data_IF_739341625141
#
_entry.id   IF_739341625141
#
_cell.length_a   1.000
_cell.length_b   1.000
_cell.length_c   1.000
_cell.angle_alpha   90.00
_cell.angle_beta   90.00
_cell.angle_gamma   90.00
#
_symmetry.space_group_name_H-M   'P 1'
#
loop_
_entity.id
_entity.type
_entity.pdbx_description
1 polymer ?
#
# COMPACT_ATOMS: atom_id res chain seq x y z
N UNK A 1 35.81 -16.17 35.21
CA UNK A 1 35.49 -16.32 34.22
C UNK A 1 34.88 -15.71 32.78
N UNK A 2 35.97 -15.07 32.01
CA UNK A 2 35.21 -14.30 31.38
C UNK A 2 34.28 -14.86 30.55
N UNK A 3 32.98 -14.20 29.93
CA UNK A 3 32.50 -14.82 28.52
C UNK A 3 32.57 -13.97 27.12
N UNK A 4 33.42 -14.39 26.77
CA UNK A 4 34.04 -13.69 25.04
C UNK A 4 32.60 -13.56 24.55
N UNK A 5 32.42 -12.31 24.20
CA UNK A 5 31.22 -12.06 23.47
C UNK A 5 31.87 -12.04 21.94
N UNK A 6 31.01 -13.17 21.31
CA UNK A 6 31.49 -12.98 19.55
C UNK A 6 31.37 -11.91 18.77
N UNK A 7 32.48 -11.08 18.25
CA UNK A 7 31.59 -9.64 17.26
C UNK A 7 31.27 -10.60 16.44
N UNK A 8 30.27 -9.75 16.33
CA UNK A 8 29.39 -9.76 14.14
C UNK A 8 30.73 -10.38 13.08
N UNK A 9 31.99 -9.61 13.32
CA UNK A 9 32.76 -10.11 12.47
C UNK A 9 33.46 -11.51 12.52
N UNK A 10 33.65 -11.63 13.93
CA UNK A 10 34.15 -13.26 13.85
C UNK A 10 33.04 -14.19 13.66
N UNK A 11 31.74 -14.00 13.77
CA UNK A 11 30.45 -14.78 13.34
C UNK A 11 30.58 -14.74 12.25
N UNK A 12 30.90 -13.87 11.13
CA UNK A 12 31.29 -13.87 9.35
C UNK A 12 31.95 -14.90 9.10
N UNK A 13 33.08 -14.53 9.85
CA UNK A 13 34.74 -15.19 9.47
C UNK A 13 34.32 -16.83 9.71
N UNK A 14 33.68 -16.96 10.47
CA UNK A 14 33.50 -18.40 11.07
C UNK A 14 32.25 -19.03 10.73
N UNK A 15 31.13 -18.61 9.93
CA UNK A 15 30.19 -18.84 8.81
C UNK A 15 31.29 -19.11 7.19
N UNK A 16 32.09 -17.91 6.55
CA UNK A 16 32.89 -18.05 5.59
C UNK A 16 33.59 -19.53 5.92
N UNK A 17 34.51 -20.23 6.82
CA UNK A 17 35.03 -21.15 7.31
C UNK A 17 34.15 -22.48 7.00
N UNK A 18 33.24 -22.00 7.70
CA UNK A 18 32.30 -23.63 7.53
C UNK A 18 31.98 -23.69 5.76
N UNK A 19 31.93 -22.64 4.82
CA UNK A 19 31.11 -23.24 3.60
C UNK A 19 32.40 -23.42 2.65
N UNK A 20 33.54 -23.67 3.18
CA UNK A 20 34.48 -23.95 2.53
C UNK A 20 34.81 -25.63 2.72
N UNK A 21 34.63 -25.96 3.87
CA UNK A 21 34.49 -26.99 4.07
C UNK A 21 33.80 -28.38 3.76
N UNK A 22 32.77 -27.93 3.12
CA UNK A 22 31.45 -28.60 2.80
C UNK A 22 31.37 -28.72 1.12
N UNK A 23 32.45 -28.48 0.08
CA UNK A 23 32.47 -28.34 -1.01
C UNK A 23 33.04 -30.16 -1.93
N UNK A 24 33.34 -30.63 -1.17
CA UNK A 24 33.81 -32.07 -1.15
C UNK A 24 33.03 -33.18 -1.56
N UNK A 25 31.49 -32.88 -1.64
CA UNK A 25 30.75 -33.93 -1.84
C UNK A 25 29.68 -33.17 -3.15
N UNK A 26 30.00 -33.90 -4.02
CA UNK A 26 29.14 -32.92 -5.20
C UNK A 26 27.63 -33.46 -5.51
N UNK A 27 27.24 -34.02 -4.86
CA UNK A 27 25.89 -34.20 -4.33
C UNK A 27 24.88 -33.54 -3.60
N UNK A 28 25.28 -32.31 -3.13
CA UNK A 28 24.06 -31.58 -2.54
C UNK A 28 23.83 -29.88 -3.75
N UNK A 29 24.62 -30.03 -4.56
CA UNK A 29 24.28 -28.99 -5.51
C UNK A 29 22.85 -29.47 -6.66
N UNK A 30 22.74 -30.26 -6.52
CA UNK A 30 21.68 -31.02 -7.65
C UNK A 30 19.88 -30.85 -7.04
N UNK A 31 20.00 -30.02 -6.22
CA UNK A 31 19.02 -29.82 -5.41
C UNK A 31 18.15 -28.03 -6.38
N UNK A 32 18.87 -27.41 -6.97
CA UNK A 32 18.78 -26.28 -7.37
C UNK A 32 18.46 -26.40 -8.95
N UNK A 33 18.15 -27.75 -9.07
CA UNK A 33 18.35 -28.19 -10.61
C UNK A 33 16.59 -27.79 -11.23
N UNK A 34 15.52 -27.73 -10.66
CA UNK A 34 13.87 -27.58 -11.23
C UNK A 34 14.48 -25.52 -11.78
N UNK A 35 14.36 -25.67 -13.14
CA UNK A 35 14.06 -24.60 -13.24
C UNK A 35 13.11 -23.73 -13.02
N UNK A 36 12.74 -22.91 -11.85
CA UNK A 36 11.07 -22.31 -11.27
C UNK A 36 10.92 -21.76 -12.81
N UNK A 37 9.38 -21.41 -12.46
CA UNK A 37 9.01 -20.96 -13.68
C UNK A 37 9.72 -19.87 -14.55
N UNK A 38 9.78 -20.05 -15.76
CA UNK A 38 10.40 -18.95 -16.29
C UNK A 38 9.77 -18.05 -16.88
N UNK A 39 9.91 -16.69 -15.77
CA UNK A 39 9.41 -15.50 -15.84
C UNK A 39 9.76 -14.73 -17.26
N UNK A 40 8.57 -14.97 -18.00
CA UNK A 40 8.61 -14.11 -19.23
C UNK A 40 8.09 -12.99 -18.97
N UNK A 41 8.75 -11.56 -19.11
CA UNK A 41 8.55 -10.81 -19.12
C UNK A 41 7.33 -10.25 -19.99
N UNK A 42 6.08 -10.42 -19.11
CA UNK A 42 4.88 -9.60 -20.17
C UNK A 42 5.35 -8.51 -21.37
N UNK A 43 6.58 -7.52 -21.22
CA UNK A 43 6.57 -6.90 -22.58
C UNK A 43 8.48 -7.20 -22.73
N UNK A 44 9.30 -6.77 -23.63
CA UNK A 44 10.15 -6.59 -23.85
C UNK A 44 11.00 -5.36 -22.91
N UNK A 45 12.50 -5.98 -22.53
CA UNK A 45 13.13 -4.95 -22.06
C UNK A 45 13.40 -3.80 -22.96
N UNK A 46 12.94 -2.24 -22.28
CA UNK A 46 12.74 -0.94 -22.83
C UNK A 46 11.15 -0.40 -23.72
N UNK A 47 10.48 -1.35 -23.10
CA UNK A 47 8.89 -1.15 -23.82
C UNK A 47 8.42 -0.74 -22.60
N UNK A 48 8.96 -0.83 -21.01
CA UNK A 48 8.40 0.10 -19.70
C UNK A 48 8.89 1.13 -20.17
N UNK A 49 7.15 1.82 -19.61
CA UNK A 49 7.33 3.43 -19.61
C UNK A 49 7.72 3.28 -18.20
N UNK A 50 8.97 4.16 -17.77
CA UNK A 50 8.99 4.43 -16.29
C UNK A 50 8.69 6.40 -16.29
N UNK A 51 7.20 6.51 -15.89
CA UNK A 51 7.45 8.64 -16.00
C UNK A 51 8.27 8.98 -14.97
N UNK A 52 9.28 10.33 -15.69
CA UNK A 52 9.87 10.90 -14.91
C UNK A 52 9.09 11.45 -13.51
N UNK A 53 9.78 11.76 -12.46
CA UNK A 53 9.29 12.16 -10.76
C UNK A 53 8.60 13.11 -11.10
N UNK A 54 8.34 13.59 -12.09
CA UNK A 54 7.83 14.81 -12.29
C UNK A 54 6.79 15.08 -13.31
N UNK A 55 6.63 13.96 -14.25
CA UNK A 55 5.34 13.81 -15.17
C UNK A 55 3.82 13.76 -14.21
N UNK A 56 3.30 14.99 -14.29
CA UNK A 56 1.85 15.26 -13.85
C UNK A 56 0.54 15.43 -14.88
N UNK A 57 0.01 14.29 -14.79
CA UNK A 57 -1.03 14.47 -16.03
C UNK A 57 -1.68 15.73 -16.00
N UNK A 58 -1.49 17.06 -15.89
CA UNK A 58 -1.89 17.87 -15.98
C UNK A 58 -3.44 18.10 -16.96
N UNK A 59 -3.36 17.46 -17.58
CA UNK A 59 -4.76 17.96 -18.62
C UNK A 59 -5.75 16.11 -18.54
N UNK A 60 -5.40 15.81 -17.55
CA UNK A 60 -6.29 14.64 -17.02
C UNK A 60 -7.57 14.86 -16.43
N UNK A 61 -8.71 13.92 -16.55
CA UNK A 61 -9.99 14.19 -15.76
C UNK A 61 -9.53 14.27 -14.56
N UNK A 62 -10.24 15.27 -13.83
CA UNK A 62 -10.47 14.84 -12.29
C UNK A 62 -10.96 13.72 -11.80
N UNK A 63 -10.20 13.33 -10.80
CA UNK A 63 -10.65 12.11 -10.29
C UNK A 63 -11.16 12.25 -8.96
N UNK A 64 -12.07 11.34 -8.34
CA UNK A 64 -13.06 11.25 -7.27
C UNK A 64 -12.23 10.23 -6.11
N UNK A 65 -11.83 11.13 -5.25
CA UNK A 65 -11.04 10.07 -4.17
C UNK A 65 -12.14 9.67 -3.37
N UNK A 66 -12.54 8.44 -2.42
CA UNK A 66 -12.37 8.40 -1.07
C UNK A 66 -11.16 7.69 -0.49
N UNK A 67 -11.76 7.92 1.13
CA UNK A 67 -10.57 7.47 2.32
C UNK A 67 -11.51 6.69 2.82
N UNK A 68 -10.84 5.56 3.35
CA UNK A 68 -11.40 4.54 4.11
C UNK A 68 -10.74 3.96 5.53
N UNK A 69 -10.92 4.61 6.70
CA UNK A 69 -9.88 4.97 7.83
C UNK A 69 -8.97 6.38 7.72
N UNK A 70 -9.84 6.81 8.09
CA UNK A 70 -9.28 8.56 8.65
C UNK A 70 -8.15 8.82 9.68
N UNK A 71 -7.55 7.84 10.03
CA UNK A 71 -6.07 7.91 11.18
C UNK A 71 -5.46 8.48 10.81
N UNK A 72 -4.34 8.27 11.31
CA UNK A 72 -3.34 8.98 11.50
C UNK A 72 -2.70 8.77 10.05
N UNK A 73 -2.33 6.85 9.47
CA UNK A 73 -2.28 6.26 8.42
C UNK A 73 -3.20 7.03 7.07
N UNK A 74 -4.34 6.67 7.01
CA UNK A 74 -5.09 7.16 6.12
C UNK A 74 -5.33 9.37 5.70
N UNK A 75 -5.16 9.69 6.77
CA UNK A 75 -4.88 10.94 6.93
C UNK A 75 -3.38 11.52 5.80
N UNK A 76 -2.30 10.79 6.39
CA UNK A 76 -1.34 11.33 5.71
C UNK A 76 -1.01 10.27 4.19
N UNK A 77 -1.47 9.11 3.95
CA UNK A 77 -2.06 8.75 3.08
C UNK A 77 -2.60 9.75 1.62
N UNK A 78 -3.83 10.10 1.61
CA UNK A 78 -4.57 11.33 1.25
C UNK A 78 -3.38 12.33 1.31
N UNK A 79 -3.17 12.74 2.04
CA UNK A 79 -2.34 14.20 1.63
C UNK A 79 -1.30 13.65 0.82
N UNK A 80 -0.63 12.86 0.65
CA UNK A 80 0.87 12.33 -0.04
C UNK A 80 -0.10 12.39 -1.59
N UNK A 81 -1.08 11.67 -1.66
CA UNK A 81 -1.71 11.63 -3.15
C UNK A 81 -2.11 12.96 -3.42
N UNK A 82 -2.63 14.21 -2.49
CA UNK A 82 -2.96 15.20 -3.12
C UNK A 82 -2.09 16.16 -3.18
N UNK A 83 -0.72 15.97 -2.81
CA UNK A 83 0.72 16.50 -3.08
C UNK A 83 1.37 15.88 -4.37
N UNK A 84 0.83 14.50 -4.71
CA UNK A 84 1.81 13.64 -5.68
C UNK A 84 1.07 14.09 -7.49
N UNK A 85 -0.23 14.43 -7.07
CA UNK A 85 -0.92 15.07 -8.00
C UNK A 85 -1.80 16.11 -8.45
N UNK A 86 -1.82 16.36 -9.59
CA UNK A 86 -3.15 17.45 -9.49
C UNK A 86 -4.61 16.93 -10.29
N UNK A 87 -5.52 17.87 -10.29
CA UNK A 87 -6.87 16.77 -10.35
C UNK A 87 -7.19 16.14 -9.54
N UNK A 88 -6.90 16.08 -8.24
CA UNK A 88 -7.41 14.66 -6.98
C UNK A 88 -8.82 15.77 -6.29
N UNK A 89 -9.33 15.04 -6.20
CA UNK A 89 -10.64 15.57 -5.31
C UNK A 89 -11.00 15.06 -4.45
N UNK A 90 -11.29 14.75 -3.03
CA UNK A 90 -11.60 14.06 -1.96
C UNK A 90 -13.01 14.44 -1.72
N UNK A 91 -14.07 13.50 -2.00
CA UNK A 91 -15.60 13.43 -2.11
C UNK A 91 -16.25 12.48 -1.30
N UNK A 92 -15.42 11.68 -0.56
CA UNK A 92 -16.08 10.76 0.62
C UNK A 92 -15.04 10.13 1.32
N UNK A 93 -15.67 10.05 2.83
CA UNK A 93 -14.71 10.00 4.17
C UNK A 93 -15.39 8.65 4.43
N UNK A 94 -14.38 7.50 4.87
CA UNK A 94 -15.42 6.76 6.00
C UNK A 94 -14.80 5.91 7.01
N UNK A 95 -14.94 5.96 8.13
CA UNK A 95 -14.32 5.41 9.67
C UNK A 95 -15.23 5.02 10.37
N UNK A 96 -14.90 4.13 10.78
CA UNK A 96 -15.64 3.50 12.61
C UNK A 96 -15.90 4.54 13.38
N UNK A 97 -15.25 5.34 13.94
CA UNK A 97 -15.01 6.14 15.01
C UNK A 97 -15.12 7.72 14.34
N UNK A 98 -16.16 8.52 14.80
CA UNK A 98 -16.86 9.64 13.90
C UNK A 98 -16.03 10.59 15.13
N UNK A 99 -14.74 10.86 15.65
CA UNK A 99 -13.78 11.69 16.21
C UNK A 99 -12.23 11.24 15.02
N UNK A 100 -12.49 10.45 14.88
CA UNK A 100 -11.36 10.52 13.35
C UNK A 100 -11.25 10.88 11.90
N UNK A 101 -12.84 10.65 11.67
CA UNK A 101 -13.76 10.98 10.24
C UNK A 101 -13.25 12.50 10.52
N UNK A 102 -14.01 12.78 11.69
CA UNK A 102 -14.38 14.73 11.72
C UNK A 102 -13.11 15.21 11.73
N UNK A 103 -11.94 14.48 12.56
CA UNK A 103 -10.34 15.36 12.45
C UNK A 103 -9.70 14.80 10.84
N UNK A 104 -9.84 14.37 10.30
CA UNK A 104 -9.56 14.65 8.80
C UNK A 104 -10.59 15.18 8.09
N UNK A 105 -11.41 15.32 8.41
CA UNK A 105 -12.67 16.52 7.87
C UNK A 105 -11.68 17.89 7.20
N UNK A 106 -11.77 18.15 9.20
CA UNK A 106 -11.19 19.25 9.33
C UNK A 106 -9.81 20.04 8.82
N UNK A 107 -9.08 18.83 8.34
CA UNK A 107 -8.02 19.05 8.20
C UNK A 107 -7.46 19.06 6.81
N UNK A 108 -8.83 18.29 5.83
CA UNK A 108 -9.24 18.70 4.55
C UNK A 108 -9.50 20.10 4.00
N UNK A 109 -10.60 20.18 4.89
CA UNK A 109 -11.16 21.59 4.58
C UNK A 109 -10.18 22.92 4.54
N UNK A 110 -9.00 23.04 5.14
CA UNK A 110 -8.13 23.80 5.87
C UNK A 110 -6.77 23.87 4.32
N UNK A 111 -7.12 22.72 3.75
CA UNK A 111 -6.26 22.19 2.31
C UNK A 111 -7.29 22.42 0.83
N UNK A 112 -8.11 23.24 1.29
CA UNK A 112 -8.92 23.75 -0.11
C UNK A 112 -10.03 22.24 -0.68
N UNK A 113 -9.99 21.51 0.39
CA UNK A 113 -10.65 20.11 0.03
C UNK A 113 -11.39 19.68 0.96
N UNK A 114 -13.05 20.01 0.67
CA UNK A 114 -14.19 20.15 1.08
C UNK A 114 -14.94 18.83 1.00
N UNK A 115 -15.27 18.18 1.72
CA UNK A 115 -16.04 16.81 1.76
C UNK A 115 -17.73 17.14 2.48
N UNK A 116 -18.06 17.15 1.61
CA UNK A 116 -19.93 17.34 2.18
C UNK A 116 -20.37 16.05 3.16
N UNK A 117 -21.18 16.66 3.98
CA UNK A 117 -21.45 16.08 5.63
C UNK A 117 -22.39 14.31 5.42
N UNK A 118 -23.03 14.52 3.71
CA UNK A 118 -23.82 13.58 3.25
C UNK A 118 -22.30 12.26 2.86
N UNK A 119 -21.76 12.73 2.45
CA UNK A 119 -20.60 11.69 2.17
C UNK A 119 -19.35 11.48 3.32
N UNK A 120 -19.99 11.84 4.16
CA UNK A 120 -19.17 11.39 5.78
C UNK A 120 -19.83 9.99 6.62
N UNK A 121 -19.45 9.29 6.13
CA UNK A 121 -19.86 7.94 6.86
C UNK A 121 -19.30 7.17 8.17
N UNK A 122 -20.33 7.15 9.07
CA UNK A 122 -19.26 6.12 10.45
C UNK A 122 -20.13 4.84 10.48
N UNK A 123 -18.91 4.34 10.84
CA UNK A 123 -19.54 2.78 11.13
C UNK A 123 -18.89 1.61 10.14
N UNK A 124 -19.33 0.20 10.94
CA UNK A 124 -18.54 -0.91 9.86
C UNK A 124 -18.62 -0.67 8.31
N UNK A 125 -20.07 -0.45 8.04
CA UNK A 125 -20.49 -0.38 6.60
C UNK A 125 -19.84 1.18 5.82
N UNK A 126 -19.24 1.68 6.33
CA UNK A 126 -19.08 2.80 5.83
C UNK A 126 -17.50 3.05 4.62
N UNK A 127 -17.12 1.76 4.43
CA UNK A 127 -16.39 1.46 3.39
C UNK A 127 -17.03 1.38 1.88
N UNK A 128 -18.48 0.64 2.49
CA UNK A 128 -19.41 0.87 0.97
C UNK A 128 -19.74 1.53 0.44
N UNK A 129 -20.34 2.64 1.77
CA UNK A 129 -20.84 3.83 1.05
C UNK A 129 -19.92 4.96 0.94
N UNK A 130 -18.59 5.07 1.25
CA UNK A 130 -17.96 5.23 0.45
C UNK A 130 -17.77 5.21 -1.01
N UNK A 131 -17.25 3.88 -1.24
CA UNK A 131 -16.83 3.15 -2.46
C UNK A 131 -18.62 3.59 -3.28
N UNK A 132 -19.86 3.40 -3.21
CA UNK A 132 -21.04 3.46 -3.62
C UNK A 132 -21.07 5.14 -4.24
N UNK A 133 -20.45 5.69 -3.09
CA UNK A 133 -20.79 7.19 -3.57
C UNK A 133 -19.83 7.95 -4.48
N UNK A 134 -19.53 6.76 -5.56
CA UNK A 134 -18.96 7.66 -6.82
C UNK A 134 -17.84 7.90 -6.93
N UNK A 135 -16.67 7.52 -6.81
CA UNK A 135 -15.32 7.29 -6.36
C UNK A 135 -14.60 6.44 -7.84
N UNK A 136 -13.92 7.20 -8.51
CA UNK A 136 -12.84 6.56 -9.04
C UNK A 136 -11.76 5.87 -8.40
N UNK A 137 -11.21 6.21 -7.16
CA UNK A 137 -10.54 5.12 -6.19
C UNK A 137 -10.60 6.01 -4.87
N UNK A 138 -10.28 4.86 -4.00
CA UNK A 138 -10.01 4.79 -2.68
C UNK A 138 -8.71 4.38 -1.90
N UNK A 139 -8.45 5.12 -0.95
CA UNK A 139 -7.70 4.88 -0.10
C UNK A 139 -8.02 3.73 0.87
N UNK A 140 -7.38 2.74 1.29
CA UNK A 140 -8.01 1.85 2.10
C UNK A 140 -6.80 1.56 3.47
N UNK A 141 -7.16 2.23 4.66
CA UNK A 141 -6.27 2.24 5.68
C UNK A 141 -6.70 2.12 6.65
N UNK A 142 -7.98 1.52 6.73
CA UNK A 142 -7.78 0.48 7.93
C UNK A 142 -7.43 -0.74 8.86
N UNK A 143 -7.73 -1.02 9.75
CA UNK A 143 -6.55 -2.45 10.13
C UNK A 143 -6.71 -3.45 9.37
N UNK A 144 -5.33 -4.19 8.83
CA UNK A 144 -5.35 -5.53 8.14
C UNK A 144 -6.46 -6.18 8.14
N UNK A 145 -6.79 -6.96 9.31
CA UNK A 145 -7.89 -7.33 9.40
C UNK A 145 -9.09 -7.29 8.54
N UNK A 146 -9.09 -6.09 8.01
CA UNK A 146 -10.53 -5.45 7.20
C UNK A 146 -10.39 -5.19 6.03
N UNK A 147 -9.10 -5.20 5.53
CA UNK A 147 -8.57 -4.62 4.08
C UNK A 147 -9.58 -5.37 3.18
N UNK A 148 -9.15 -6.95 2.99
CA UNK A 148 -9.49 -8.10 2.57
C UNK A 148 -11.12 -7.79 1.69
N UNK A 149 -11.74 -7.55 2.65
CA UNK A 149 -13.54 -7.22 2.60
C UNK A 149 -13.65 -6.21 2.37
N UNK A 150 -12.90 -4.78 2.25
CA UNK A 150 -13.06 -3.63 1.90
C UNK A 150 -12.34 -3.55 0.31
N UNK A 151 -11.39 -4.25 0.30
CA UNK A 151 -10.50 -4.38 -1.61
C UNK A 151 -11.62 -5.35 -1.93
N UNK A 152 -11.80 -6.61 -1.59
CA UNK A 152 -12.83 -7.47 -2.44
C UNK A 152 -14.35 -6.70 -2.91
N UNK A 153 -14.82 -5.57 -2.15
CA UNK A 153 -16.17 -4.81 -2.74
C UNK A 153 -15.62 -3.51 -3.64
N UNK A 154 -14.61 -2.94 -3.29
CA UNK A 154 -14.05 -1.73 -4.39
C UNK A 154 -13.48 -2.60 -5.67
N UNK A 155 -12.92 -3.85 -5.81
CA UNK A 155 -12.63 -4.46 -6.95
C UNK A 155 -14.28 -5.02 -7.75
N UNK A 156 -15.08 -5.35 -6.62
CA UNK A 156 -16.41 -5.82 -7.56
C UNK A 156 -17.20 -4.65 -8.14
N UNK A 157 -16.40 -3.49 -7.25
CA UNK A 157 -17.15 -2.61 -8.12
C UNK A 157 -16.37 -1.27 -9.14
N UNK A 158 -15.33 -1.76 -9.38
CA UNK A 158 -14.51 -1.54 -10.47
C UNK A 158 -13.46 0.02 -10.12
N UNK A 159 -13.39 -0.14 -8.52
CA UNK A 159 -12.77 1.04 -7.99
C UNK A 159 -11.40 0.98 -8.14
N UNK A 160 -10.96 1.68 -8.26
CA UNK A 160 -8.96 1.39 -7.69
C UNK A 160 -8.79 1.79 -6.58
N UNK A 161 -7.93 0.89 -6.12
CA UNK A 161 -7.49 0.56 -4.60
C UNK A 161 -6.31 1.34 -4.32
N UNK A 162 -5.61 2.06 -3.40
CA UNK A 162 -4.17 2.25 -2.59
C UNK A 162 -4.86 1.83 -1.25
N UNK A 163 -3.59 0.46 -1.04
CA UNK A 163 -4.16 -0.32 0.08
C UNK A 163 -2.78 -0.20 0.89
N UNK A 164 -3.38 0.28 2.20
CA UNK A 164 -2.18 0.06 3.53
C UNK A 164 -1.26 -1.09 2.93
N UNK A 165 -0.29 -1.38 3.79
CA UNK A 165 0.53 -2.37 4.68
C UNK A 165 0.23 -2.80 5.93
N UNK A 166 0.20 -4.09 6.33
CA UNK A 166 0.24 -5.09 5.45
C UNK A 166 -1.08 -5.28 4.50
N UNK A 167 -1.28 -5.77 3.38
CA UNK A 167 -2.19 -6.12 3.06
C UNK A 167 -3.24 -6.36 3.37
N UNK A 168 -3.30 -7.98 4.14
CA UNK A 168 -4.17 -9.09 5.48
C UNK A 168 -3.33 -9.44 6.08
N UNK A 169 -4.08 -10.09 7.45
CA UNK A 169 -4.08 -10.78 8.45
C UNK A 169 -4.05 -12.44 7.87
N UNK A 170 -3.28 -13.49 8.35
CA UNK A 170 -3.59 -14.84 7.95
C UNK A 170 -5.24 -14.60 8.65
#
# INVERSE_FOLDING_TARGET
>A
MSKNKMSRKDFLSLSAMAGVSLVGSSSILTSCGEKGPVYTPLKEAGTYYIPVLNDKADDGKELKAGVIGCGGRGSGAVFNLLNAANGIKVVALGDTFADRLNGLKDRLAKSNQVVADDKCFVGFDAYKKVIDSGVDMVIIATPPAFRPIHFQYATEKGVHSFLEKPIAVD
#
